data_IF_275735799499
#
_entry.id   IF_275735799499
#
_cell.length_a   1.000
_cell.length_b   1.000
_cell.length_c   1.000
_cell.angle_alpha   90.00
_cell.angle_beta   90.00
_cell.angle_gamma   90.00
#
_symmetry.space_group_name_H-M   'P 1'
#
loop_
_entity.id
_entity.type
_entity.pdbx_description
1 polymer ?
#
# COMPACT_ATOMS: atom_id res chain seq x y z
N UNK A 1 -39.28 3.46 42.09
CA UNK A 1 -38.38 2.50 41.14
C UNK A 1 -36.86 2.38 41.90
N UNK A 2 -36.16 1.08 41.91
CA UNK A 2 -34.90 1.43 43.01
C UNK A 2 -33.74 1.11 41.14
N UNK A 3 -32.73 2.44 41.15
CA UNK A 3 -31.55 1.94 40.40
C UNK A 3 -30.52 2.88 41.40
N UNK A 4 -29.98 2.36 41.92
CA UNK A 4 -29.04 2.71 43.23
C UNK A 4 -27.73 3.11 42.02
N UNK A 5 -27.22 4.18 41.81
CA UNK A 5 -26.08 4.19 40.92
C UNK A 5 -24.99 3.90 41.55
N UNK A 6 -24.37 2.61 40.86
CA UNK A 6 -22.80 2.50 41.37
C UNK A 6 -22.02 3.29 40.86
N UNK A 7 -20.61 3.92 41.38
CA UNK A 7 -19.90 4.91 40.79
C UNK A 7 -19.26 3.93 39.34
N UNK A 8 -19.14 4.58 38.36
CA UNK A 8 -18.35 4.24 37.25
C UNK A 8 -16.79 4.33 37.79
N UNK A 9 -15.97 3.27 38.64
CA UNK A 9 -14.41 3.38 38.53
C UNK A 9 -14.05 3.83 37.17
N UNK A 10 -13.54 4.72 37.27
CA UNK A 10 -13.16 4.68 35.69
C UNK A 10 -11.83 4.00 35.97
N UNK A 11 -11.43 3.00 34.86
CA UNK A 11 -10.25 2.29 34.79
C UNK A 11 -9.28 3.73 34.00
N UNK A 12 -8.47 4.35 34.89
CA UNK A 12 -7.42 4.91 34.30
C UNK A 12 -6.48 4.45 33.75
N UNK A 13 -6.68 4.47 31.96
CA UNK A 13 -6.21 3.57 30.68
C UNK A 13 -4.51 4.24 31.36
N UNK A 14 -3.76 3.54 31.70
CA UNK A 14 -2.35 3.79 31.51
C UNK A 14 -1.64 3.39 30.18
N UNK A 15 -1.56 4.51 29.08
CA UNK A 15 -1.16 5.09 28.30
C UNK A 15 0.55 4.77 28.22
N UNK A 16 0.32 3.66 27.42
CA UNK A 16 1.99 3.40 27.22
C UNK A 16 2.77 3.97 26.06
N UNK A 17 3.52 5.05 26.30
CA UNK A 17 4.43 5.21 25.10
C UNK A 17 4.94 4.08 24.36
N UNK A 18 4.33 3.54 23.55
CA UNK A 18 5.40 2.80 22.45
C UNK A 18 6.44 3.36 21.16
N UNK A 19 7.71 3.95 21.90
CA UNK A 19 8.84 4.08 21.02
C UNK A 19 8.71 2.95 20.24
N UNK A 20 8.86 3.21 18.76
CA UNK A 20 9.71 2.26 17.46
C UNK A 20 10.75 2.47 17.32
N UNK A 21 11.77 1.65 17.56
CA UNK A 21 12.93 2.46 16.72
C UNK A 21 13.51 2.61 15.43
N UNK A 22 14.07 3.31 14.56
CA UNK A 22 14.12 3.81 13.37
C UNK A 22 14.46 2.95 12.29
N UNK A 23 15.21 2.07 12.91
CA UNK A 23 15.37 0.66 12.01
C UNK A 23 15.37 -0.63 12.96
N UNK A 24 14.50 -1.40 12.52
CA UNK A 24 14.23 -2.51 13.18
C UNK A 24 15.33 -3.99 12.86
N UNK A 25 16.75 -3.56 13.07
CA UNK A 25 17.73 -4.48 12.60
C UNK A 25 17.52 -5.41 13.22
N UNK A 26 17.59 -6.57 12.75
CA UNK A 26 17.82 -8.07 13.43
C UNK A 26 16.37 -8.73 13.25
N UNK A 27 15.17 -8.30 13.65
CA UNK A 27 14.26 -8.58 13.55
C UNK A 27 13.56 -9.30 12.44
N UNK A 28 12.71 -10.45 12.41
CA UNK A 28 12.25 -10.95 11.43
C UNK A 28 11.98 -9.80 10.27
N UNK A 29 11.09 -8.69 10.16
CA UNK A 29 10.43 -7.89 9.57
C UNK A 29 11.79 -6.87 9.21
N UNK A 30 12.63 -6.67 9.51
CA UNK A 30 14.44 -6.39 9.50
C UNK A 30 14.51 -7.12 8.46
N UNK A 31 15.20 -8.45 8.62
CA UNK A 31 15.44 -9.75 7.70
C UNK A 31 14.58 -9.44 5.93
N UNK A 32 13.54 -9.43 6.13
CA UNK A 32 12.67 -9.70 5.29
C UNK A 32 13.19 -7.98 4.41
N UNK A 33 12.62 -7.06 5.06
CA UNK A 33 12.97 -5.86 4.38
C UNK A 33 14.46 -5.54 3.76
N UNK A 34 15.77 -5.80 4.63
CA UNK A 34 16.82 -6.10 3.80
C UNK A 34 17.32 -7.52 2.71
N UNK A 35 16.42 -8.43 2.95
CA UNK A 35 16.44 -9.08 1.67
C UNK A 35 15.10 -8.77 0.68
N UNK A 36 14.46 -8.07 0.38
CA UNK A 36 13.99 -7.70 -0.42
C UNK A 36 14.62 -6.53 -1.33
N UNK A 37 15.44 -5.50 -0.58
CA UNK A 37 15.63 -4.68 -0.73
C UNK A 37 17.50 -4.55 -1.70
N UNK A 38 17.65 -6.01 -1.42
CA UNK A 38 18.78 -6.15 -2.03
C UNK A 38 18.63 -7.31 -3.70
N UNK A 39 17.28 -7.22 -3.25
CA UNK A 39 16.58 -7.85 -4.94
C UNK A 39 16.88 -7.05 -6.17
N UNK A 40 17.47 -7.32 -7.40
CA UNK A 40 17.13 -6.42 -8.29
C UNK A 40 15.97 -6.69 -8.69
N UNK A 41 14.94 -5.31 -8.96
CA UNK A 41 13.60 -5.57 -9.47
C UNK A 41 13.59 -6.49 -10.80
N UNK A 42 12.94 -7.30 -11.11
CA UNK A 42 12.42 -7.87 -12.20
C UNK A 42 11.44 -7.53 -12.68
N UNK A 43 12.22 -6.84 -13.97
CA UNK A 43 10.68 -6.75 -15.06
C UNK A 43 9.61 -7.41 -15.26
N UNK A 44 8.43 -7.83 -14.55
CA UNK A 44 7.34 -8.48 -15.33
C UNK A 44 7.13 -8.53 -15.89
N UNK A 45 6.78 -8.72 -17.59
CA UNK A 45 5.91 -8.66 -19.22
C UNK A 45 4.88 -9.34 -18.52
N UNK A 46 3.23 -8.70 -18.19
CA UNK A 46 2.12 -9.55 -17.71
C UNK A 46 1.69 -9.46 -19.32
N UNK A 47 2.44 -8.48 -20.56
CA UNK A 47 1.09 -8.54 -21.67
C UNK A 47 1.24 -9.89 -22.12
N UNK A 48 1.90 -10.93 -22.10
CA UNK A 48 1.93 -12.04 -22.44
C UNK A 48 0.97 -13.18 -22.03
N UNK A 49 0.41 -12.64 -20.70
CA UNK A 49 -0.24 -13.20 -20.07
C UNK A 49 -1.65 -13.41 -19.85
N UNK A 50 -2.52 -14.60 -20.20
CA UNK A 50 -3.50 -14.49 -20.37
C UNK A 50 -4.46 -13.96 -19.27
N UNK A 51 -5.78 -12.74 -19.57
CA UNK A 51 -6.18 -12.51 -17.95
C UNK A 51 -6.87 -13.02 -17.29
N UNK A 52 -7.08 -14.24 -17.89
CA UNK A 52 -7.89 -15.30 -16.96
C UNK A 52 -6.59 -16.48 -16.51
N UNK A 53 -5.40 -16.38 -16.50
CA UNK A 53 -4.23 -17.26 -16.68
C UNK A 53 -4.72 -17.48 -14.91
N UNK A 54 -4.13 -18.72 -14.03
CA UNK A 54 -4.03 -19.30 -12.74
C UNK A 54 -3.06 -18.23 -12.02
N UNK A 55 -1.86 -17.93 -12.66
CA UNK A 55 -0.92 -17.25 -12.07
C UNK A 55 -1.08 -15.73 -12.16
N UNK A 56 -2.15 -15.06 -12.59
CA UNK A 56 -2.80 -13.60 -12.12
C UNK A 56 -3.78 -13.70 -11.14
N UNK A 57 -4.32 -15.12 -10.24
CA UNK A 57 -4.51 -15.00 -9.10
C UNK A 57 -3.63 -14.85 -7.83
N UNK A 58 -4.30 -14.34 -7.17
CA UNK A 58 -3.75 -13.89 -5.62
C UNK A 58 -2.49 -12.27 -5.95
N UNK A 59 -2.28 -12.03 -7.24
CA UNK A 59 -1.46 -10.74 -7.36
C UNK A 59 -2.16 -9.73 -6.62
N UNK A 60 -1.69 -9.07 -5.93
CA UNK A 60 -2.23 -7.68 -5.33
C UNK A 60 -2.10 -6.76 -6.19
N UNK A 61 -2.93 -6.17 -7.30
CA UNK A 61 -3.06 -5.22 -8.12
C UNK A 61 -3.18 -3.73 -7.51
N UNK A 62 -3.12 -3.75 -6.19
CA UNK A 62 -3.77 -1.96 -5.88
C UNK A 62 -4.87 -1.63 -6.58
N UNK A 63 -5.02 -0.52 -6.12
CA UNK A 63 -6.36 0.36 -6.76
C UNK A 63 -6.79 0.79 -8.06
N UNK A 64 -5.56 0.59 -9.01
CA UNK A 64 -5.02 0.96 -9.80
C UNK A 64 -5.60 -0.39 -10.87
N UNK A 65 -6.52 -1.56 -10.37
CA UNK A 65 -5.98 -2.92 -10.68
C UNK A 65 -4.97 -3.53 -11.71
N UNK A 66 -5.13 -4.40 -12.31
CA UNK A 66 -4.19 -5.05 -13.34
C UNK A 66 -3.50 -3.72 -14.21
N UNK A 67 -2.62 -3.88 -15.37
CA UNK A 67 -2.30 -2.97 -16.09
C UNK A 67 -2.84 -3.54 -17.21
N UNK A 68 -3.27 -1.99 -17.72
CA UNK A 68 -3.88 -2.23 -19.21
C UNK A 68 -3.73 -3.17 -20.07
N UNK A 69 -2.37 -3.43 -20.17
CA UNK A 69 -1.63 -3.96 -21.00
C UNK A 69 -1.80 -5.73 -20.74
N UNK A 70 -2.22 -6.35 -19.91
CA UNK A 70 -2.65 -7.91 -19.44
C UNK A 70 -2.92 -8.43 -20.57
N UNK A 71 -2.85 -9.37 -21.15
CA UNK A 71 -3.46 -10.41 -22.31
C UNK A 71 -3.14 -10.08 -23.76
N UNK A 72 -2.73 -8.59 -23.55
CA UNK A 72 -2.83 -7.97 -25.04
C UNK A 72 -1.78 -9.25 -25.78
N UNK A 73 -1.09 -10.31 -25.44
CA UNK A 73 -0.79 -11.58 -26.45
C UNK A 73 -1.54 -12.35 -26.56
N UNK A 74 -2.76 -12.56 -25.73
CA UNK A 74 -4.11 -13.26 -26.51
C UNK A 74 -4.91 -12.41 -27.51
N UNK A 75 -4.92 -11.28 -27.57
CA UNK A 75 -5.45 -10.44 -28.51
C UNK A 75 -4.61 -10.51 -30.16
N UNK A 76 -3.67 -11.25 -30.02
CA UNK A 76 -2.78 -11.71 -31.28
C UNK A 76 -2.24 -10.07 -31.46
N UNK A 77 -2.30 -8.99 -30.96
CA UNK A 77 -1.53 -7.56 -31.24
C UNK A 77 -0.09 -7.67 -30.89
N UNK A 78 0.57 -7.42 -31.87
CA UNK A 78 1.97 -7.05 -31.60
C UNK A 78 2.57 -5.92 -31.01
N UNK A 79 1.60 -5.29 -30.69
CA UNK A 79 1.18 -3.83 -30.19
C UNK A 79 0.40 -3.00 -29.75
N UNK A 80 0.35 -2.64 -29.39
CA UNK A 80 -0.65 -1.75 -28.04
C UNK A 80 -1.11 -0.78 -29.35
N UNK A 81 -2.73 -0.81 -29.24
CA UNK A 81 -3.19 0.60 -29.59
C UNK A 81 -2.59 1.96 -29.29
N UNK A 82 -3.00 2.92 -29.89
CA UNK A 82 -2.79 4.27 -29.15
C UNK A 82 -3.58 4.20 -27.77
N UNK A 83 -4.51 3.92 -27.79
CA UNK A 83 -5.94 4.24 -27.21
C UNK A 83 -5.56 2.69 -25.90
N UNK A 84 -4.91 2.48 -25.87
CA UNK A 84 -4.12 1.02 -24.42
C UNK A 84 -2.85 2.12 -24.13
N UNK A 85 -2.04 2.58 -24.75
CA UNK A 85 -0.53 3.59 -24.89
C UNK A 85 -1.30 4.35 -23.83
N UNK A 86 -2.60 4.80 -24.49
CA UNK A 86 -2.51 6.31 -23.06
C UNK A 86 -3.26 5.69 -21.63
N UNK A 87 -3.97 4.70 -22.38
CA UNK A 87 -4.44 4.06 -20.50
C UNK A 87 -3.52 3.52 -19.75
N UNK A 88 -2.40 2.99 -20.09
CA UNK A 88 -0.71 2.57 -19.82
C UNK A 88 -0.42 3.53 -18.98
N UNK A 89 0.02 4.76 -19.84
CA UNK A 89 0.40 6.15 -19.20
C UNK A 89 -0.50 6.78 -18.50
N UNK A 90 -1.80 6.51 -18.41
CA UNK A 90 -2.44 7.12 -17.13
C UNK A 90 -2.36 6.38 -16.26
N UNK A 91 -2.24 5.16 -16.03
CA UNK A 91 -2.16 4.30 -14.76
C UNK A 91 -0.66 4.61 -14.12
N UNK A 92 0.04 4.74 -15.00
CA UNK A 92 1.68 5.02 -14.74
C UNK A 92 1.54 6.18 -14.14
N UNK A 93 1.27 7.63 -14.20
CA UNK A 93 1.09 8.50 -13.52
C UNK A 93 0.59 8.62 -12.65
N UNK A 94 -0.92 7.54 -12.24
CA UNK A 94 -1.76 7.55 -11.04
C UNK A 94 -0.81 7.13 -10.51
N UNK A 95 -0.03 5.92 -10.45
CA UNK A 95 0.54 5.39 -9.47
C UNK A 95 2.24 6.16 -9.10
N UNK A 96 2.38 6.66 -9.70
CA UNK A 96 3.81 7.87 -9.74
C UNK A 96 3.14 9.09 -8.53
N UNK A 97 1.94 9.35 -8.72
CA UNK A 97 1.55 10.32 -7.65
C UNK A 97 1.15 9.58 -6.57
N UNK A 98 0.28 8.60 -6.62
CA UNK A 98 0.00 7.57 -5.06
C UNK A 98 1.54 7.31 -4.55
N UNK A 99 2.69 6.97 -5.44
CA UNK A 99 3.75 6.60 -4.39
C UNK A 99 4.46 8.44 -4.00
N UNK A 100 4.31 9.45 -4.55
CA UNK A 100 4.68 10.77 -3.82
C UNK A 100 3.41 11.15 -3.20
N UNK A 101 2.71 11.03 -3.30
CA UNK A 101 1.59 10.93 -1.75
C UNK A 101 1.40 10.69 -0.63
N UNK A 102 2.38 9.50 -0.43
CA UNK A 102 3.07 8.81 1.19
C UNK A 102 4.18 9.60 0.91
N UNK A 103 3.76 10.03 2.17
CA UNK A 103 4.51 11.37 2.95
C UNK A 103 4.68 10.42 4.71
N UNK A 104 5.90 9.74 4.46
CA UNK A 104 6.05 9.05 5.87
C UNK A 104 5.82 9.86 7.37
N UNK A 105 5.69 11.10 6.84
CA UNK A 105 5.04 12.44 7.96
C UNK A 105 3.80 12.56 8.23
N UNK A 106 3.15 11.78 7.22
CA UNK A 106 1.26 12.06 7.69
C UNK A 106 0.89 11.13 8.62
N UNK A 107 1.39 10.38 9.20
CA UNK A 107 1.68 9.80 10.78
C UNK A 107 1.73 10.81 11.84
N UNK A 108 2.39 11.97 11.47
CA UNK A 108 3.03 13.09 12.21
C UNK A 108 2.28 14.39 12.25
N UNK A 109 1.49 14.47 11.75
CA UNK A 109 0.05 15.84 11.14
C UNK A 109 -0.70 15.82 12.12
N UNK A 110 -1.01 14.21 12.29
CA UNK A 110 -1.98 14.17 13.28
C UNK A 110 -2.22 14.53 14.49
N UNK A 111 -0.50 15.05 14.96
CA UNK A 111 -0.19 15.24 16.46
C UNK A 111 -0.31 16.40 16.54
N UNK A 112 0.30 17.45 15.28
CA UNK A 112 0.48 18.66 15.75
C UNK A 112 -0.82 19.49 15.81
N UNK A 113 -2.02 18.99 15.57
CA UNK A 113 -3.78 20.00 15.06
C UNK A 113 -4.11 19.60 16.80
N UNK A 114 -3.79 19.20 17.95
CA UNK A 114 -4.09 18.68 18.92
C UNK A 114 -3.30 19.70 19.70
N UNK A 115 -2.79 20.34 19.61
CA UNK A 115 -1.28 21.23 20.77
C UNK A 115 -1.68 22.57 20.42
N UNK A 116 -2.75 23.02 19.51
CA UNK A 116 -3.30 24.55 19.38
C UNK A 116 -4.59 24.92 19.73
N UNK A 117 -4.76 24.25 20.88
CA UNK A 117 -6.10 24.95 21.86
C UNK A 117 -5.37 24.56 23.33
N UNK A 118 -5.08 25.77 23.81
CA UNK A 118 -5.29 26.59 25.13
C UNK A 118 -4.72 27.79 24.89
#
# INVERSE_FOLDING_TARGET
SPFKAYPQQASRGKSYRLDYPEQEKGTLSGQMTEYVSNIEPVTVDFSNIRSDSPQLRGVNWGALGPPATVGLGEMGAKKPSQELLLLQQRQEEMLSRQSSQYNPNASQLFQSETKRKY
#
